data_IF_553097198498
#
_entry.id   IF_553097198498
#
_cell.length_a   1.000
_cell.length_b   1.000
_cell.length_c   1.000
_cell.angle_alpha   90.00
_cell.angle_beta   90.00
_cell.angle_gamma   90.00
#
_symmetry.space_group_name_H-M   'P 1'
#
loop_
_entity.id
_entity.type
_entity.pdbx_description
1 polymer ?
#
# COMPACT_ATOMS: atom_id res chain seq x y z
N UNK A 1 5.85 16.81 -13.83
CA UNK A 1 6.01 16.91 -12.51
C UNK A 1 7.56 16.01 -13.11
N UNK A 2 8.40 16.22 -12.24
CA UNK A 2 9.84 15.46 -12.47
C UNK A 2 9.60 14.38 -11.45
N UNK A 3 11.02 13.72 -11.35
CA UNK A 3 11.15 12.63 -10.76
C UNK A 3 10.19 12.29 -9.38
N UNK A 4 10.85 12.81 -8.67
CA UNK A 4 10.01 12.97 -7.14
C UNK A 4 8.79 13.21 -7.24
N UNK A 5 7.83 13.91 -7.84
CA UNK A 5 6.96 13.88 -8.43
C UNK A 5 6.23 12.60 -8.72
N UNK A 6 6.67 12.15 -9.60
CA UNK A 6 7.08 10.83 -10.80
C UNK A 6 6.17 9.60 -9.43
N UNK A 7 7.64 9.75 -8.38
CA UNK A 7 7.25 8.64 -7.45
C UNK A 7 6.54 8.72 -6.60
N UNK A 8 6.02 9.89 -6.20
CA UNK A 8 4.98 9.62 -4.94
C UNK A 8 3.40 8.47 -5.54
N UNK A 9 3.66 8.59 -7.18
CA UNK A 9 2.49 7.75 -7.58
C UNK A 9 2.63 5.97 -6.82
N UNK A 10 3.47 5.68 -7.35
CA UNK A 10 3.77 4.15 -6.87
C UNK A 10 3.57 4.33 -5.49
N UNK A 11 4.38 5.24 -4.90
CA UNK A 11 5.01 5.39 -3.14
C UNK A 11 3.40 5.13 -3.23
N UNK A 12 2.36 6.53 -3.10
CA UNK A 12 0.70 6.32 -2.61
C UNK A 12 -0.35 5.04 -2.47
N UNK A 13 0.40 4.32 -4.30
CA UNK A 13 -0.20 3.26 -4.26
C UNK A 13 -0.50 2.15 -4.05
N UNK A 14 0.94 1.81 -3.27
CA UNK A 14 1.43 0.51 -2.68
C UNK A 14 1.25 0.85 -1.21
N UNK A 15 1.10 2.26 -0.62
CA UNK A 15 1.01 2.46 0.83
C UNK A 15 -0.26 3.02 0.74
N UNK A 16 -1.21 1.71 0.87
CA UNK A 16 -2.40 1.90 1.29
C UNK A 16 -3.10 1.66 2.65
N UNK A 17 -4.28 1.20 2.44
CA UNK A 17 -4.63 0.35 3.77
C UNK A 17 -3.99 -0.83 4.27
N UNK A 18 -3.95 -1.65 3.42
CA UNK A 18 -3.31 -3.14 3.66
C UNK A 18 -1.92 -2.69 4.37
N UNK A 19 -1.04 -1.74 4.76
CA UNK A 19 0.24 -1.53 5.56
C UNK A 19 -0.23 -1.82 7.27
N UNK A 20 -1.62 -1.38 7.19
CA UNK A 20 -1.94 -1.57 8.22
C UNK A 20 -3.11 -2.54 9.01
N UNK A 21 -2.78 -3.37 8.49
CA UNK A 21 -3.37 -5.00 8.58
C UNK A 21 -2.43 -6.00 8.39
N UNK A 22 -1.67 -5.69 6.94
CA UNK A 22 -0.84 -6.60 7.07
C UNK A 22 0.35 -7.20 8.13
N UNK A 23 0.49 -6.72 8.66
CA UNK A 23 2.03 -7.12 10.03
C UNK A 23 0.77 -7.59 11.13
N UNK A 24 0.05 -7.76 11.61
CA UNK A 24 -0.74 -8.66 12.38
C UNK A 24 -0.87 -9.89 11.89
N UNK A 25 -1.60 -10.07 10.58
CA UNK A 25 -2.02 -11.29 10.14
C UNK A 25 -0.16 -12.12 9.42
N UNK A 26 0.85 -11.52 9.14
CA UNK A 26 2.29 -12.24 8.83
C UNK A 26 2.62 -12.89 9.97
N UNK A 27 2.59 -11.87 11.10
CA UNK A 27 2.98 -12.23 12.44
C UNK A 27 2.56 -13.56 13.16
N UNK A 28 1.05 -13.60 13.05
CA UNK A 28 0.43 -14.06 13.30
C UNK A 28 0.67 -15.95 12.48
N UNK A 29 0.77 -15.54 11.28
CA UNK A 29 0.52 -16.88 10.36
C UNK A 29 2.45 -17.14 9.97
N UNK A 30 3.48 -16.06 10.27
CA UNK A 30 4.76 -16.64 10.02
C UNK A 30 5.94 -16.80 11.17
N UNK A 31 5.18 -15.89 12.31
CA UNK A 31 5.98 -15.40 13.14
C UNK A 31 6.97 -14.10 13.25
N UNK A 32 8.49 -15.08 13.69
CA UNK A 32 9.64 -13.79 13.80
C UNK A 32 10.17 -14.05 12.01
N UNK A 33 9.02 -14.60 11.37
CA UNK A 33 9.77 -14.51 9.70
C UNK A 33 9.16 -13.61 8.69
N UNK A 34 8.15 -13.32 9.49
CA UNK A 34 7.25 -12.44 8.82
C UNK A 34 8.27 -11.34 8.52
N UNK A 35 8.97 -10.24 8.69
CA UNK A 35 10.08 -9.86 8.07
C UNK A 35 10.33 -10.05 6.97
N UNK A 36 10.78 -11.31 6.61
CA UNK A 36 12.00 -11.67 5.53
C UNK A 36 10.48 -12.47 4.94
N UNK A 37 9.42 -12.76 5.41
CA UNK A 37 8.71 -12.79 4.43
C UNK A 37 8.26 -11.88 3.41
N UNK A 38 8.08 -10.19 4.15
CA UNK A 38 7.95 -8.77 2.91
C UNK A 38 9.03 -9.08 2.23
N UNK A 39 10.36 -9.12 2.48
CA UNK A 39 11.77 -9.08 1.76
C UNK A 39 11.45 -10.47 0.36
N UNK A 40 11.07 -11.58 0.77
CA UNK A 40 10.81 -12.35 -0.32
C UNK A 40 9.77 -12.24 -1.50
N UNK A 41 8.74 -11.29 -0.68
CA UNK A 41 7.53 -10.93 -1.56
C UNK A 41 7.53 -10.17 -2.72
N UNK A 42 8.28 -9.26 -2.18
CA UNK A 42 9.19 -8.12 -2.76
C UNK A 42 10.38 -8.49 -3.89
N UNK A 43 11.07 -9.45 -3.70
CA UNK A 43 11.91 -9.79 -4.87
C UNK A 43 11.34 -10.64 -5.77
N UNK A 44 10.27 -11.15 -5.49
CA UNK A 44 9.39 -12.43 -6.00
C UNK A 44 8.92 -11.58 -7.12
N UNK A 45 8.55 -9.99 -6.53
CA UNK A 45 7.65 -9.46 -7.08
C UNK A 45 8.05 -8.15 -8.13
N UNK A 46 9.25 -7.96 -7.69
CA UNK A 46 10.39 -7.25 -8.56
C UNK A 46 11.04 -7.83 -10.04
N UNK A 47 10.20 -8.90 -10.63
CA UNK A 47 10.47 -9.31 -12.20
C UNK A 47 8.80 -8.68 -12.45
N UNK A 48 7.71 -8.73 -11.99
CA UNK A 48 6.78 -8.04 -12.74
C UNK A 48 6.84 -6.32 -12.73
N UNK A 49 7.31 -6.11 -11.74
CA UNK A 49 7.66 -4.79 -11.77
C UNK A 49 8.41 -4.29 -12.66
N UNK A 50 9.58 -4.81 -13.18
CA UNK A 50 10.55 -4.82 -14.18
C UNK A 50 10.09 -4.62 -15.45
N UNK A 51 9.13 -5.75 -15.55
CA UNK A 51 8.15 -5.30 -16.67
C UNK A 51 7.58 -4.12 -17.13
N UNK A 52 6.65 -3.99 -16.21
CA UNK A 52 5.34 -2.59 -16.08
C UNK A 52 6.94 -1.46 -16.48
N UNK A 53 8.07 -1.59 -15.78
CA UNK A 53 9.34 -0.48 -15.95
C UNK A 53 9.16 -0.39 -17.37
N UNK A 54 9.77 -1.93 -18.37
CA UNK A 54 10.80 -2.18 -19.09
C UNK A 54 9.28 -1.43 -20.31
N UNK A 55 8.35 -1.45 -20.07
CA UNK A 55 7.30 -1.55 -21.08
C UNK A 55 6.44 0.10 -20.80
N UNK A 56 7.24 0.88 -20.08
CA UNK A 56 6.67 2.43 -19.35
C UNK A 56 7.85 3.02 -20.58
N UNK A 57 9.05 2.49 -20.93
CA UNK A 57 10.15 3.34 -21.76
C UNK A 57 9.66 3.15 -23.18
N UNK A 58 8.70 2.35 -23.30
CA UNK A 58 8.38 2.30 -24.58
C UNK A 58 6.76 3.29 -25.08
N UNK A 59 6.30 3.19 -24.21
CA UNK A 59 4.74 4.46 -24.00
C UNK A 59 5.52 5.52 -23.03
N UNK A 60 4.70 6.58 -24.16
CA UNK A 60 4.71 8.17 -22.88
C UNK A 60 3.18 8.28 -22.75
N UNK A 61 1.95 7.18 -23.60
CA UNK A 61 1.11 8.03 -23.40
C UNK A 61 0.09 7.33 -21.80
N UNK A 62 -0.51 7.82 -20.94
CA UNK A 62 -1.27 7.79 -20.16
C UNK A 62 -2.35 6.44 -20.72
N UNK A 63 -2.32 5.56 -19.75
CA UNK A 63 -3.51 4.09 -19.79
C UNK A 63 -2.56 3.03 -19.59
N UNK A 64 -1.37 2.98 -19.47
CA UNK A 64 -0.88 1.43 -18.75
C UNK A 64 -1.05 0.12 -19.35
N UNK A 65 -1.65 -0.53 -18.01
CA UNK A 65 -1.93 -2.34 -18.86
C UNK A 65 -2.96 -1.99 -20.05
N UNK A 66 -3.91 -0.67 -20.33
CA UNK A 66 -4.66 -1.00 -21.70
C UNK A 66 -3.93 -1.10 -22.90
N UNK A 67 -2.89 -0.22 -22.94
CA UNK A 67 -2.16 0.41 -23.62
C UNK A 67 -0.86 -1.03 -24.55
N UNK A 68 -0.53 -1.56 -23.34
CA UNK A 68 0.22 -2.51 -23.15
C UNK A 68 -0.56 -3.59 -23.71
N UNK A 69 -1.78 -4.18 -23.17
CA UNK A 69 -2.24 -5.55 -24.02
C UNK A 69 -3.00 -5.12 -25.05
N UNK A 70 -3.50 -3.46 -25.63
CA UNK A 70 -3.98 -3.14 -26.95
C UNK A 70 -2.83 -3.64 -28.05
N UNK A 71 -1.29 -2.82 -27.46
CA UNK A 71 -0.20 -3.24 -28.38
C UNK A 71 0.38 -4.48 -28.44
N UNK A 72 -0.13 -5.92 -27.92
CA UNK A 72 0.75 -7.04 -28.02
C UNK A 72 -0.30 -7.83 -28.61
N UNK A 73 -2.01 -7.40 -28.07
CA UNK A 73 -2.80 -8.84 -28.27
C UNK A 73 -4.22 -8.16 -28.88
N UNK A 74 -3.76 -6.33 -29.28
CA UNK A 74 -5.27 -5.98 -30.16
C UNK A 74 -5.79 -5.35 -29.28
N UNK A 75 -6.70 -5.16 -29.83
CA UNK A 75 -8.21 -4.25 -28.83
C UNK A 75 -8.88 -5.02 -28.08
N UNK A 76 -9.50 -6.07 -28.17
CA UNK A 76 -10.66 -7.34 -27.30
C UNK A 76 -9.33 -7.14 -26.06
N UNK A 77 -8.17 -7.70 -26.02
CA UNK A 77 -7.36 -7.90 -24.75
C UNK A 77 -7.03 -6.16 -23.91
N UNK A 78 -6.81 -5.54 -25.05
CA UNK A 78 -6.72 -4.19 -24.49
C UNK A 78 -7.78 -3.88 -23.86
N UNK A 79 -9.26 -3.70 -24.02
CA UNK A 79 -10.37 -3.47 -23.47
C UNK A 79 -10.73 -4.48 -21.96
N UNK A 80 -10.29 -5.46 -22.87
CA UNK A 80 -10.63 -6.86 -21.34
C UNK A 80 -9.27 -6.55 -19.99
N UNK A 81 -8.49 -5.58 -20.32
CA UNK A 81 -7.38 -5.15 -19.27
C UNK A 81 -8.11 -4.28 -18.68
N UNK A 82 -8.64 -2.95 -19.64
CA UNK A 82 -9.46 -2.16 -18.60
C UNK A 82 -10.54 -2.19 -18.25
N UNK A 83 -11.40 -2.99 -18.29
CA UNK A 83 -12.36 -3.81 -17.50
C UNK A 83 -12.18 -3.92 -16.50
N UNK A 84 -11.23 -4.67 -16.55
CA UNK A 84 -10.25 -5.48 -15.52
C UNK A 84 -9.60 -4.66 -13.88
N UNK A 85 -9.11 -3.60 -15.02
CA UNK A 85 -9.01 -2.54 -14.02
C UNK A 85 -9.71 -1.37 -13.21
N UNK A 86 -10.63 -1.42 -14.24
CA UNK A 86 -12.33 -0.65 -13.80
C UNK A 86 -13.12 -1.35 -12.18
N UNK A 87 -12.94 -2.83 -12.73
CA UNK A 87 -13.90 -3.57 -11.59
C UNK A 87 -12.64 -3.65 -10.16
N UNK A 88 -11.33 -3.94 -10.63
CA UNK A 88 -10.23 -4.09 -9.30
C UNK A 88 -10.80 -2.40 -8.82
N UNK A 89 -10.55 -1.28 -9.32
CA UNK A 89 -10.38 0.10 -8.70
C UNK A 89 -12.16 0.18 -7.60
N UNK A 90 -12.82 -0.25 -8.43
CA UNK A 90 -14.13 -0.36 -7.38
C UNK A 90 -13.90 -1.13 -6.26
N UNK A 91 -13.39 -2.27 -6.30
CA UNK A 91 -13.42 -3.44 -5.40
C UNK A 91 -12.31 -2.44 -3.76
N UNK A 92 -11.19 -2.12 -4.52
CA UNK A 92 -10.43 -1.22 -3.94
C UNK A 92 -10.53 0.00 -3.26
N UNK A 93 -11.58 0.92 -4.02
CA UNK A 93 -12.14 1.91 -3.45
C UNK A 93 -13.15 2.02 -2.21
N UNK A 94 -13.60 0.55 -2.15
CA UNK A 94 -15.45 0.15 -1.47
C UNK A 94 -13.91 -0.79 -0.18
N UNK A 95 -12.99 -1.18 -0.46
CA UNK A 95 -12.14 -2.29 0.84
C UNK A 95 -11.68 -0.78 1.93
N UNK A 96 -10.96 0.22 1.03
CA UNK A 96 -10.07 1.44 1.69
C UNK A 96 -11.17 2.03 2.10
N UNK A 97 -12.39 2.04 1.86
CA UNK A 97 -13.05 3.31 2.99
C UNK A 97 -13.57 2.03 3.78
N UNK A 98 -14.16 0.91 3.71
CA UNK A 98 -14.28 0.18 5.51
C UNK A 98 -13.05 0.26 6.32
N UNK A 99 -11.57 -0.27 5.25
CA UNK A 99 -10.89 0.19 6.79
C UNK A 99 -10.84 1.70 7.32
N UNK A 100 -11.09 2.62 6.54
CA UNK A 100 -10.81 3.68 7.05
C UNK A 100 -12.23 3.91 7.72
N UNK A 101 -13.12 3.72 8.05
CA UNK A 101 -14.33 3.82 8.73
C UNK A 101 -13.90 2.98 10.14
N UNK A 102 -13.37 1.47 10.28
CA UNK A 102 -13.26 1.11 11.07
C UNK A 102 -11.97 1.43 12.06
N UNK A 103 -11.06 2.09 11.52
CA UNK A 103 -10.01 3.09 12.36
C UNK A 103 -11.11 4.43 12.76
N UNK A 104 -11.78 4.51 12.54
CA UNK A 104 -12.53 6.01 12.62
C UNK A 104 -13.90 5.68 13.85
N UNK A 105 -14.28 4.43 13.61
CA UNK A 105 -15.07 3.76 14.46
C UNK A 105 -14.43 3.53 15.48
N UNK A 106 -13.08 3.30 15.85
CA UNK A 106 -12.55 2.98 17.11
C UNK A 106 -12.41 4.62 17.78
N UNK A 107 -12.69 5.80 17.07
CA UNK A 107 -12.90 6.85 18.12
C UNK A 107 -14.42 7.25 18.10
N UNK A 108 -15.39 6.94 16.92
CA UNK A 108 -16.52 7.53 17.16
C UNK A 108 -17.25 6.28 16.95
N UNK A 109 -17.18 5.45 17.71
CA UNK A 109 -18.51 3.90 17.60
C UNK A 109 -19.75 3.96 16.92
N UNK A 110 -19.96 5.07 16.72
CA UNK A 110 -21.63 5.14 15.72
C UNK A 110 -21.09 4.98 14.59
N UNK A 111 -20.02 4.87 13.97
CA UNK A 111 -19.89 5.17 12.57
C UNK A 111 -19.58 3.44 12.24
N UNK A 112 -19.32 2.82 13.15
CA UNK A 112 -19.59 1.12 12.87
C UNK A 112 -20.88 0.38 13.15
N UNK A 113 -21.78 1.22 13.13
CA UNK A 113 -22.98 0.74 12.99
C UNK A 113 -23.88 0.28 11.81
N UNK A 114 -24.33 -0.84 12.00
CA UNK A 114 -24.79 -1.67 10.42
C UNK A 114 -25.20 -0.34 9.38
N UNK A 115 -26.03 0.55 9.79
CA UNK A 115 -26.89 1.19 8.81
C UNK A 115 -26.08 1.99 8.65
N UNK A 116 -25.13 2.41 9.38
CA UNK A 116 -24.03 3.90 9.23
C UNK A 116 -23.25 3.77 8.30
N UNK A 117 -21.98 3.03 8.76
CA UNK A 117 -21.00 2.34 7.45
C UNK A 117 -20.89 2.17 6.10
N UNK A 118 -22.28 1.81 5.50
CA UNK A 118 -22.39 2.32 4.05
C UNK A 118 -22.85 3.59 3.80
N UNK A 119 -23.28 4.32 4.41
CA UNK A 119 -23.91 5.96 4.29
C UNK A 119 -22.66 6.56 4.41
N UNK A 120 -21.52 6.35 5.68
CA UNK A 120 -20.56 7.16 5.59
C UNK A 120 -19.49 6.70 4.79
N UNK A 121 -19.56 5.51 4.31
CA UNK A 121 -18.47 5.27 3.07
C UNK A 121 -18.74 5.89 1.52
N UNK A 122 -20.18 6.09 1.53
CA UNK A 122 -20.40 6.33 -0.16
C UNK A 122 -20.50 8.45 0.66
N UNK A 123 -20.42 8.90 1.43
CA UNK A 123 -20.29 10.25 1.95
C UNK A 123 -18.59 10.07 1.60
N UNK A 124 -17.24 9.50 2.21
CA UNK A 124 -16.26 9.52 1.57
C UNK A 124 -16.04 9.05 0.13
N UNK A 125 -16.50 8.35 -0.40
CA UNK A 125 -16.18 8.52 -1.56
C UNK A 125 -16.62 9.82 -2.36
N UNK A 126 -18.35 10.14 -2.36
CA UNK A 126 -17.98 11.50 -2.71
C UNK A 126 -17.49 12.46 -2.46
N UNK A 127 -17.01 12.93 -1.45
CA UNK A 127 -15.96 13.83 -1.03
C UNK A 127 -14.61 13.81 -1.81
N UNK A 128 -13.81 12.62 -2.04
CA UNK A 128 -13.11 12.23 -2.50
C UNK A 128 -12.77 12.66 -4.28
N UNK A 129 -14.39 12.02 -4.92
CA UNK A 129 -14.38 12.17 -6.27
C UNK A 129 -14.66 13.90 -6.48
N UNK A 130 -15.13 14.59 -5.11
CA UNK A 130 -15.28 16.24 -6.03
C UNK A 130 -13.68 17.01 -5.78
N UNK A 131 -12.90 16.37 -4.35
CA UNK A 131 -11.54 16.70 -4.69
C UNK A 131 -10.58 16.51 -6.27
N UNK A 132 -10.95 14.86 -6.50
CA UNK A 132 -10.42 14.68 -7.61
C UNK A 132 -11.15 15.91 -8.64
N UNK A 133 -11.96 16.30 -8.77
CA UNK A 133 -13.23 17.19 -9.87
C UNK A 133 -11.68 18.52 -9.99
N UNK A 134 -10.99 19.19 -9.31
CA UNK A 134 -10.48 19.99 -8.81
C UNK A 134 -9.39 19.75 -9.43
N UNK A 135 -8.68 18.72 -10.44
CA UNK A 135 -7.32 18.88 -10.99
C UNK A 135 -5.92 18.41 -10.46
N UNK A 136 -5.38 18.01 -11.64
CA UNK A 136 -4.09 17.19 -11.39
C UNK A 136 -2.78 17.89 -10.27
N UNK A 137 -2.82 19.28 -10.71
CA UNK A 137 -1.78 19.96 -10.14
C UNK A 137 -2.19 20.50 -8.41
N UNK A 138 -3.31 20.04 -7.78
CA UNK A 138 -3.62 20.19 -6.45
C UNK A 138 -3.25 18.48 -5.95
N UNK A 139 -3.54 17.64 -6.90
CA UNK A 139 -3.34 16.50 -6.61
C UNK A 139 -1.71 15.93 -6.32
N UNK A 140 -0.69 16.35 -7.02
CA UNK A 140 0.72 16.07 -6.66
C UNK A 140 0.72 16.39 -5.02
N UNK A 141 0.49 17.96 -4.87
CA UNK A 141 0.96 18.43 -3.92
C UNK A 141 0.05 17.84 -2.39
N UNK A 142 -1.01 17.69 -2.81
CA UNK A 142 -2.04 16.72 -1.78
C UNK A 142 -1.50 15.45 -1.59
N UNK A 143 -0.97 14.65 -2.86
CA UNK A 143 -0.41 13.53 -2.61
C UNK A 143 0.42 13.34 -1.77
N UNK A 144 1.37 14.44 -1.62
CA UNK A 144 3.39 14.24 -0.72
C UNK A 144 2.66 14.77 0.34
N UNK A 145 1.87 15.58 1.21
CA UNK A 145 1.52 15.67 2.28
C UNK A 145 0.70 14.59 2.56
N UNK A 146 -0.18 14.02 1.82
CA UNK A 146 -0.86 12.66 2.53
C UNK A 146 0.34 11.43 2.64
N UNK A 147 1.34 11.16 1.93
CA UNK A 147 2.50 10.49 1.90
C UNK A 147 3.32 11.01 3.34
N UNK A 148 3.61 11.90 3.68
CA UNK A 148 3.88 12.52 4.98
C UNK A 148 2.97 11.90 5.91
N UNK A 149 1.91 12.43 5.87
CA UNK A 149 1.20 12.00 7.02
C UNK A 149 1.22 10.54 7.61
N UNK A 150 1.09 9.96 6.32
CA UNK A 150 1.17 8.24 6.39
C UNK A 150 2.56 7.74 6.83
N UNK A 151 3.35 8.06 6.29
CA UNK A 151 4.86 7.76 6.90
C UNK A 151 5.52 8.44 8.14
N UNK A 152 4.71 9.46 9.15
CA UNK A 152 5.37 9.65 10.05
C UNK A 152 4.59 8.64 11.13
N UNK A 153 3.21 8.06 11.67
CA UNK A 153 3.07 6.91 12.18
C UNK A 153 3.75 5.74 12.01
N UNK A 154 4.43 5.38 10.76
CA UNK A 154 5.13 4.07 10.55
C UNK A 154 6.51 4.19 10.34
N UNK A 155 7.01 5.24 10.43
CA UNK A 155 8.51 5.93 11.22
C UNK A 155 8.34 6.21 12.60
N UNK A 156 7.57 6.51 13.44
CA UNK A 156 7.63 6.42 14.81
C UNK A 156 7.65 5.03 15.20
N UNK A 157 7.02 4.20 14.90
CA UNK A 157 6.88 2.99 15.25
C UNK A 157 8.51 2.51 14.80
N UNK A 158 8.49 2.52 13.70
CA UNK A 158 10.10 1.80 13.88
C UNK A 158 10.98 2.38 14.49
N UNK A 159 11.07 3.48 14.86
CA UNK A 159 11.74 4.42 15.62
C UNK A 159 11.63 3.99 17.47
N UNK A 160 10.98 3.94 17.83
CA UNK A 160 10.21 3.62 18.94
C UNK A 160 11.04 1.75 19.11
N UNK A 161 10.43 1.17 18.02
CA UNK A 161 11.02 -0.15 18.38
C UNK A 161 12.56 -0.93 18.39
N UNK A 162 13.31 0.43 17.98
CA UNK A 162 14.75 0.91 18.17
C UNK A 162 15.41 1.00 19.17
N UNK A 163 14.62 1.93 20.06
CA UNK A 163 14.89 2.28 21.31
C UNK A 163 14.36 1.18 22.06
N UNK A 164 13.11 0.14 21.85
CA UNK A 164 12.43 -0.54 22.89
C UNK A 164 13.58 -1.58 23.21
N UNK A 165 14.74 -1.73 22.28
CA UNK A 165 15.63 -2.92 22.38
C UNK A 165 15.51 -4.09 20.97
N UNK A 166 14.60 -3.49 20.43
CA UNK A 166 13.76 -4.45 19.61
C UNK A 166 14.39 -6.07 18.95
N UNK A 167 14.39 -6.95 20.38
CA UNK A 167 14.52 -8.36 20.10
C UNK A 167 13.46 -8.86 19.90
N UNK A 168 13.23 -9.46 18.47
CA UNK A 168 12.45 -10.44 17.99
C UNK A 168 12.63 -11.86 18.18
N UNK A 169 13.50 -12.06 18.96
CA UNK A 169 14.18 -13.53 19.46
C UNK A 169 14.71 -14.64 17.98
N UNK A 170 14.56 -15.52 17.90
CA UNK A 170 14.79 -16.42 16.80
C UNK A 170 13.95 -16.66 16.09
N UNK A 171 15.20 -16.40 14.85
CA UNK A 171 13.87 -16.50 13.22
C UNK A 171 14.09 -18.24 13.44
N UNK A 172 12.88 -18.81 13.13
CA UNK A 172 12.17 -20.35 12.35
C UNK A 172 12.30 -19.92 11.40
N UNK A 173 12.50 -21.31 10.43
CA UNK A 173 11.70 -21.19 9.08
C UNK A 173 10.13 -22.03 9.14
N UNK A 174 9.21 -21.09 8.43
CA UNK A 174 8.08 -21.57 8.34
C UNK A 174 7.64 -22.61 7.76
N UNK A 175 6.63 -23.62 8.02
CA UNK A 175 6.24 -24.45 6.69
C UNK A 175 5.79 -23.93 5.60
N UNK A 176 5.56 -24.98 4.60
CA UNK A 176 4.78 -24.31 3.41
C UNK A 176 3.79 -24.28 3.64
N UNK A 177 2.98 -24.98 4.36
CA UNK A 177 1.53 -24.15 4.44
C UNK A 177 1.39 -23.02 5.41
N UNK A 178 2.44 -22.39 5.74
CA UNK A 178 2.19 -21.09 6.66
C UNK A 178 1.88 -19.79 5.53
N UNK A 179 3.57 -20.45 4.86
CA UNK A 179 4.05 -19.42 3.80
C UNK A 179 2.52 -19.34 2.51
N UNK A 180 1.86 -20.68 2.50
CA UNK A 180 0.85 -20.53 1.27
C UNK A 180 -0.40 -19.38 1.92
N UNK A 181 -0.67 -19.73 3.11
CA UNK A 181 -1.92 -18.47 3.81
C UNK A 181 -1.18 -17.30 3.23
N UNK A 182 -0.10 -16.95 3.66
CA UNK A 182 0.08 -15.28 3.41
C UNK A 182 0.48 -14.73 2.01
N UNK A 183 1.34 -15.94 1.39
CA UNK A 183 2.34 -15.40 0.14
C UNK A 183 1.73 -14.43 -1.01
N UNK A 184 0.07 -14.74 -1.31
CA UNK A 184 -0.96 -13.89 -2.07
C UNK A 184 -1.32 -12.27 -1.52
N UNK A 185 -1.37 -12.60 -0.38
CA UNK A 185 -1.27 -11.41 0.92
C UNK A 185 0.05 -10.27 0.73
N UNK A 186 1.37 -10.44 0.83
CA UNK A 186 2.61 -10.37 0.46
C UNK A 186 2.30 -9.73 -1.08
N UNK A 187 2.20 -10.44 -1.91
CA UNK A 187 2.14 -9.66 -3.35
C UNK A 187 0.99 -8.91 -3.50
N UNK A 188 -0.35 -8.71 -2.95
CA UNK A 188 -1.58 -7.77 -2.46
C UNK A 188 -0.38 -6.72 -2.20
N UNK A 189 0.40 -6.41 -1.46
CA UNK A 189 0.83 -5.26 -0.54
C UNK A 189 1.52 -4.52 -1.63
N UNK A 190 2.39 -5.03 -2.69
CA UNK A 190 2.81 -4.21 -3.70
C UNK A 190 2.15 -3.68 -4.49
N UNK A 191 0.88 -4.06 -5.19
CA UNK A 191 -0.62 -3.42 -5.71
C UNK A 191 -0.76 -2.08 -5.46
N UNK A 192 -0.76 -1.02 -6.73
CA UNK A 192 -1.01 0.12 -6.82
C UNK A 192 0.31 1.00 -7.39
N UNK A 193 1.51 0.22 -7.61
CA UNK A 193 2.97 0.35 -8.11
C UNK A 193 2.55 1.08 -10.09
N UNK A 194 1.07 0.26 -10.20
CA UNK A 194 0.88 0.84 -11.78
C UNK A 194 0.48 1.93 -12.24
N UNK A 195 -0.12 2.48 -11.00
CA UNK A 195 -1.00 4.09 -11.04
C UNK A 195 -0.59 4.92 -11.55
N UNK A 196 1.59 4.87 -11.55
CA UNK A 196 2.67 5.95 -11.97
C UNK A 196 2.23 5.42 -13.92
N UNK A 197 2.09 4.63 -14.20
CA UNK A 197 1.92 4.21 -16.00
C UNK A 197 0.92 4.61 -16.35
N UNK A 198 -0.37 4.60 -15.47
CA UNK A 198 -1.49 5.39 -16.12
C UNK A 198 -1.73 6.47 -16.07
N UNK A 199 -0.79 7.44 -15.31
CA UNK A 199 -0.34 8.83 -15.20
C UNK A 199 0.51 9.33 -16.48
N UNK A 200 1.42 8.24 -17.11
CA UNK A 200 2.75 8.73 -18.16
C UNK A 200 2.67 9.78 -18.54
N UNK A 201 1.33 9.84 -19.17
CA UNK A 201 1.40 11.21 -20.23
C UNK A 201 1.84 12.77 -19.33
N UNK A 202 1.40 12.96 -18.11
CA UNK A 202 1.30 13.92 -17.48
C UNK A 202 2.73 14.15 -16.71
N UNK A 203 3.92 13.48 -17.17
CA UNK A 203 4.91 13.62 -16.41
C UNK A 203 6.03 14.42 -17.46
N UNK A 204 7.10 14.93 -17.30
CA UNK A 204 8.06 15.45 -18.27
C UNK A 204 8.77 14.74 -19.09
N UNK A 205 9.55 13.77 -18.68
CA UNK A 205 10.38 12.74 -18.80
C UNK A 205 9.60 11.38 -18.69
N UNK A 206 8.57 10.93 -19.13
CA UNK A 206 8.20 9.42 -19.00
C UNK A 206 8.67 8.51 -19.25
N UNK A 207 9.62 8.06 -20.24
CA UNK A 207 10.15 7.35 -20.69
C UNK A 207 11.49 7.17 -19.48
N UNK A 208 12.21 7.86 -18.73
CA UNK A 208 12.84 7.91 -17.86
C UNK A 208 12.21 7.38 -16.35
N UNK A 209 11.39 8.58 -16.13
CA UNK A 209 11.25 9.01 -14.88
C UNK A 209 10.34 7.83 -13.86
N UNK A 210 9.30 6.89 -14.74
CA UNK A 210 8.08 6.22 -14.84
C UNK A 210 9.44 4.66 -14.56
N UNK A 211 10.02 4.58 -15.24
CA UNK A 211 10.52 3.15 -15.10
C UNK A 211 11.48 3.18 -13.44
N UNK A 212 12.10 4.35 -13.66
CA UNK A 212 13.07 4.48 -12.46
C UNK A 212 11.87 4.91 -11.44
N UNK A 213 11.26 5.36 -11.44
CA UNK A 213 9.92 5.52 -10.00
C UNK A 213 9.55 4.18 -9.43
N UNK A 214 9.19 3.29 -10.28
CA UNK A 214 8.51 1.99 -10.41
C UNK A 214 9.86 1.07 -9.36
N UNK A 215 11.16 1.15 -10.38
CA UNK A 215 11.85 0.39 -9.57
C UNK A 215 12.58 0.39 -8.45
N UNK A 216 12.75 2.18 -7.52
CA UNK A 216 13.08 2.42 -6.88
C UNK A 216 11.85 2.28 -5.40
N UNK A 217 11.03 3.06 -5.78
CA UNK A 217 9.77 2.41 -5.24
C UNK A 217 9.30 1.32 -4.95
N UNK A 218 8.94 0.24 -5.50
CA UNK A 218 9.29 -1.08 -5.30
C UNK A 218 9.87 -1.72 -3.89
N UNK A 219 11.53 -1.40 -4.59
CA UNK A 219 12.29 -1.74 -3.75
C UNK A 219 12.67 -0.82 -2.05
N UNK A 220 11.98 -0.17 -2.25
CA UNK A 220 11.73 0.94 -1.13
C UNK A 220 10.79 0.93 -0.20
N UNK A 221 9.60 0.80 -0.71
CA UNK A 221 8.37 -0.04 0.41
C UNK A 221 8.89 -1.00 0.43
N UNK A 222 9.14 -2.02 -0.23
CA UNK A 222 10.15 -3.67 0.56
C UNK A 222 10.91 -3.63 1.94
N UNK A 223 11.68 -2.54 1.78
CA UNK A 223 12.51 -2.31 3.23
C UNK A 223 11.81 -1.67 4.22
N UNK A 224 11.02 -0.59 3.52
CA UNK A 224 9.85 0.04 4.59
C UNK A 224 9.18 -1.07 5.30
N UNK A 225 8.42 -2.22 4.46
CA UNK A 225 7.45 -2.84 4.90
C UNK A 225 8.09 -4.14 6.10
N UNK A 226 9.13 -4.42 5.64
CA UNK A 226 10.06 -5.44 6.30
C UNK A 226 10.21 -4.53 7.74
N UNK A 227 10.82 -3.54 7.73
CA UNK A 227 11.18 -2.48 8.77
C UNK A 227 9.99 -2.26 9.60
N UNK A 228 8.61 -2.30 9.34
CA UNK A 228 7.22 -1.97 9.85
C UNK A 228 7.08 -3.14 10.35
N UNK A 229 7.11 -4.39 9.89
CA UNK A 229 6.63 -5.45 10.45
C UNK A 229 7.47 -6.26 11.48
N UNK A 230 8.89 -5.72 10.92
CA UNK A 230 9.67 -5.91 12.43
C UNK A 230 9.67 -5.34 13.41
N UNK A 231 9.30 -4.13 13.24
CA UNK A 231 9.13 -3.37 14.61
C UNK A 231 7.27 -3.65 15.35
N UNK A 232 6.60 -3.84 14.22
CA UNK A 232 5.96 -4.90 15.19
C UNK A 232 5.76 -5.96 15.77
N UNK A 233 6.50 -6.94 15.49
CA UNK A 233 6.79 -7.88 15.47
C UNK A 233 7.73 -7.96 17.22
N UNK A 234 9.00 -6.92 17.18
CA UNK A 234 9.57 -6.26 18.07
C UNK A 234 8.94 -5.71 19.63
N UNK A 235 7.68 -5.06 18.96
CA UNK A 235 7.09 -3.96 20.14
C UNK A 235 5.44 -4.67 20.93
N UNK A 236 5.12 -5.01 19.96
CA UNK A 236 3.51 -6.06 20.32
C UNK A 236 3.27 -7.03 19.11
N UNK A 237 3.79 -8.31 19.12
CA UNK A 237 3.49 -9.08 18.98
C UNK A 237 2.26 -9.86 19.24
N UNK A 238 1.57 -9.16 20.52
CA UNK A 238 0.50 -9.62 21.37
C UNK A 238 -0.91 -9.13 20.43
N UNK A 239 -0.71 -7.80 19.36
CA UNK A 239 -1.83 -8.04 18.94
C UNK A 239 -1.77 -8.35 17.46
N UNK A 240 -0.96 -9.43 17.70
CA UNK A 240 -0.92 -10.26 16.06
C UNK A 240 -2.47 -11.16 16.13
N UNK A 241 -3.24 -10.47 14.72
CA UNK A 241 -4.57 -11.15 14.18
C UNK A 241 -5.31 -10.28 14.90
N UNK A 242 -4.93 -8.61 15.20
CA UNK A 242 -6.19 -7.85 15.91
C UNK A 242 -6.89 -7.16 14.62
N UNK A 243 -7.91 -6.78 14.44
CA UNK A 243 -8.61 -5.85 13.15
C UNK A 243 -7.53 -4.68 13.23
N UNK A 244 -7.13 -3.82 14.43
CA UNK A 244 -6.48 -2.48 15.35
C UNK A 244 -5.25 -2.38 15.28
N UNK A 245 -4.43 -3.97 14.93
CA UNK A 245 -2.93 -4.01 15.40
C UNK A 245 -1.95 -2.95 15.58
N UNK A 246 -1.27 -2.07 14.72
CA UNK A 246 -0.68 -1.10 14.34
C UNK A 246 -1.43 -0.22 15.40
N UNK A 247 -2.79 0.39 15.70
CA UNK A 247 -3.20 1.29 16.56
C UNK A 247 -3.11 0.52 18.40
N UNK A 248 -2.97 -0.45 18.53
CA UNK A 248 -3.16 -1.58 19.94
C UNK A 248 -1.26 -0.80 19.97
N UNK A 249 -0.60 -1.47 19.05
CA UNK A 249 0.61 -1.23 18.92
C UNK A 249 1.74 0.27 19.46
N UNK A 250 1.02 1.00 18.76
CA UNK A 250 1.40 2.40 18.82
C UNK A 250 0.80 3.24 20.20
N UNK A 251 -0.36 2.85 20.67
CA UNK A 251 -0.92 3.06 21.58
C UNK A 251 0.15 2.40 22.80
N UNK A 252 0.51 1.07 23.08
CA UNK A 252 1.24 0.44 23.96
C UNK A 252 2.80 1.12 23.80
N UNK A 253 3.52 1.65 22.87
CA UNK A 253 4.62 2.05 22.52
C UNK A 253 4.52 3.25 22.96
N UNK A 254 3.89 4.19 22.23
CA UNK A 254 3.51 5.94 22.47
C UNK A 254 2.63 6.42 23.12
N UNK A 255 1.66 5.60 24.62
CA UNK A 255 0.79 5.89 25.09
C UNK A 255 -0.32 6.44 24.03
N UNK A 256 -1.39 7.19 24.74
CA UNK A 256 -2.88 7.84 24.59
C UNK A 256 -2.50 8.74 22.93
N UNK A 257 -1.14 9.48 22.93
CA UNK A 257 -0.83 9.95 21.35
C UNK A 257 -0.44 9.00 20.44
N UNK A 258 -0.37 7.30 20.63
CA UNK A 258 -0.05 6.58 19.84
C UNK A 258 -0.88 5.51 19.67
N UNK A 259 -2.04 5.82 19.77
CA UNK A 259 -3.56 5.12 19.70
C UNK A 259 -4.53 6.04 18.60
N UNK A 260 -3.98 7.35 18.63
CA UNK A 260 -4.59 8.71 17.49
C UNK A 260 -4.17 8.80 16.17
N UNK A 261 -2.65 8.33 16.16
CA UNK A 261 -1.55 8.15 15.10
C UNK A 261 -1.83 7.43 14.31
#
# INVERSE_FOLDING_TARGET
>A
VGFWGTSLFPLNGMIGAGIFALPAVLVAAVGNFAPWMMLVGGILFLPLALCYAWMATRFEHSGGSVLYGEAAFGRFVGFQAGWARYASAIVTAAANMHVMIAYLAAIFPWLGEPGVTPVAAGIGLALITIVNLYGMRASVGTLGVMTAIKLLPLGALIVSALFAGGDTGAVALPQFSQVETVILLTFYAFIGFEGVVEAAGEFKHPKRDVPLSIVTMVSGVTLLYMAIIWAFNAIGPEFAGEDNALAGVAGASMGQLGSLA
#
